data_IF_727808905251
#
_entry.id   IF_727808905251
#
_cell.length_a   1.000
_cell.length_b   1.000
_cell.length_c   1.000
_cell.angle_alpha   90.00
_cell.angle_beta   90.00
_cell.angle_gamma   90.00
#
_symmetry.space_group_name_H-M   'P 1'
#
loop_
_entity.id
_entity.type
_entity.pdbx_description
1 polymer ?
#
# COMPACT_ATOMS: atom_id res chain seq x y z
N UNK A 1 -24.52 2.89 11.08
CA UNK A 1 -25.47 3.00 10.01
C UNK A 1 -24.31 3.34 8.96
N UNK A 2 -23.15 3.27 9.28
CA UNK A 2 -21.90 3.12 7.93
C UNK A 2 -21.59 2.27 7.23
N UNK A 3 -22.04 0.50 7.59
CA UNK A 3 -21.76 -0.21 6.86
C UNK A 3 -22.58 -0.49 6.00
N UNK A 4 -23.67 0.04 5.70
CA UNK A 4 -24.37 -0.11 4.19
C UNK A 4 -23.92 0.44 2.88
N UNK A 5 -23.20 1.75 3.60
CA UNK A 5 -22.83 2.75 2.42
C UNK A 5 -21.68 1.96 1.46
N UNK A 6 -20.82 1.58 2.28
CA UNK A 6 -19.32 0.55 1.45
C UNK A 6 -19.67 -0.13 0.61
N UNK A 7 -21.05 -1.17 0.93
CA UNK A 7 -21.35 -2.79 0.06
C UNK A 7 -21.52 -2.74 -1.27
N UNK A 8 -22.11 -1.60 -1.48
CA UNK A 8 -22.43 -1.39 -3.20
C UNK A 8 -20.86 -0.63 -3.82
N UNK A 9 -20.09 -0.05 -3.54
CA UNK A 9 -19.26 1.37 -3.96
C UNK A 9 -18.16 0.23 -4.56
N UNK A 10 -17.51 -1.20 -4.21
CA UNK A 10 -16.52 -1.77 -4.77
C UNK A 10 -17.16 -3.51 -5.27
N UNK A 11 -17.51 -3.69 -6.45
CA UNK A 11 -17.93 -4.54 -6.91
C UNK A 11 -17.23 -6.21 -6.77
N UNK A 12 -17.56 -7.29 -5.96
CA UNK A 12 -16.85 -8.34 -5.13
C UNK A 12 -16.24 -7.74 -4.36
N UNK A 13 -15.91 -6.70 -3.27
CA UNK A 13 -14.91 -6.30 -2.67
C UNK A 13 -15.52 -7.12 -1.09
N UNK A 14 -17.36 -6.63 -1.08
CA UNK A 14 -17.65 -7.19 0.20
C UNK A 14 -17.76 -8.91 0.28
N UNK A 15 -17.71 -9.17 -0.70
CA UNK A 15 -17.75 -10.92 -1.14
C UNK A 15 -16.73 -11.61 -0.78
N UNK A 16 -15.40 -11.08 -0.88
CA UNK A 16 -14.27 -11.24 -0.70
C UNK A 16 -13.76 -10.89 1.00
N UNK A 17 -13.97 -9.94 1.30
CA UNK A 17 -14.08 -9.30 2.87
C UNK A 17 -14.44 -9.91 3.15
N UNK A 18 -15.83 -11.25 2.99
CA UNK A 18 -17.05 -11.34 4.28
C UNK A 18 -16.13 -12.84 3.99
N UNK A 19 -15.48 -13.62 2.77
CA UNK A 19 -15.18 -14.85 2.69
C UNK A 19 -14.34 -15.07 3.57
N UNK A 20 -12.77 -14.31 3.65
CA UNK A 20 -11.90 -14.12 3.97
C UNK A 20 -11.72 -14.00 5.58
N UNK A 21 -12.84 -12.66 6.08
CA UNK A 21 -13.18 -12.25 7.21
C UNK A 21 -11.82 -11.34 7.64
N UNK A 22 -10.63 -11.57 7.40
CA UNK A 22 -9.74 -10.63 7.65
C UNK A 22 -8.73 -10.46 6.30
N UNK A 23 -7.46 -8.79 5.91
CA UNK A 23 -6.90 -9.64 5.21
C UNK A 23 -5.57 -10.14 5.87
N UNK A 24 -5.12 -10.40 6.94
CA UNK A 24 -4.01 -11.72 6.92
C UNK A 24 -4.49 -13.27 6.56
N UNK A 25 -5.77 -13.82 7.15
CA UNK A 25 -6.48 -14.78 6.10
C UNK A 25 -6.14 -14.85 4.54
N UNK A 26 -6.61 -13.90 3.76
CA UNK A 26 -6.74 -13.67 2.51
C UNK A 26 -4.94 -13.94 2.01
N UNK A 27 -4.09 -12.86 2.63
CA UNK A 27 -2.60 -13.00 2.08
C UNK A 27 -1.96 -14.36 2.53
N UNK A 28 -2.65 -14.92 4.02
CA UNK A 28 -1.77 -16.31 4.13
C UNK A 28 -1.92 -17.44 2.94
N UNK A 29 -3.68 -17.21 2.14
CA UNK A 29 -4.31 -17.94 1.34
C UNK A 29 -3.72 -18.03 0.02
N UNK A 30 -2.79 -16.50 -0.04
CA UNK A 30 -1.88 -16.39 -1.74
C UNK A 30 -1.41 -17.23 -2.19
N UNK A 31 -0.66 -18.43 -1.04
CA UNK A 31 0.58 -19.09 -1.80
C UNK A 31 0.44 -20.55 -1.25
N UNK A 32 -0.15 -21.35 -1.49
CA UNK A 32 0.18 -23.17 -0.94
C UNK A 32 1.44 -23.31 -1.75
N UNK A 33 2.49 -24.05 -1.09
CA UNK A 33 3.64 -25.10 -1.20
C UNK A 33 4.31 -23.91 -2.26
N UNK A 34 4.70 -22.72 -1.85
CA UNK A 34 5.59 -21.61 -2.71
C UNK A 34 4.62 -21.27 -3.94
N UNK A 35 3.70 -21.58 -4.66
CA UNK A 35 2.40 -21.37 -5.62
C UNK A 35 1.79 -20.91 -5.68
N UNK A 36 1.34 -19.54 -6.56
CA UNK A 36 0.43 -18.95 -6.21
C UNK A 36 -1.30 -19.43 -6.45
N UNK A 37 -2.18 -19.21 -5.51
CA UNK A 37 -3.07 -19.39 -5.07
C UNK A 37 -4.28 -18.62 -6.61
N UNK A 38 -4.04 -18.81 -7.81
CA UNK A 38 -4.62 -17.78 -8.61
C UNK A 38 -6.29 -17.45 -8.47
N UNK A 39 -7.25 -18.16 -7.55
CA UNK A 39 -8.14 -18.01 -6.87
C UNK A 39 -8.53 -16.54 -5.93
N UNK A 40 -7.37 -16.60 -5.12
CA UNK A 40 -7.16 -16.12 -4.25
C UNK A 40 -6.60 -14.71 -4.76
N UNK A 41 -5.33 -14.78 -5.37
CA UNK A 41 -5.26 -13.59 -6.36
C UNK A 41 -5.93 -12.79 -6.83
N UNK A 42 -7.08 -13.55 -7.37
CA UNK A 42 -7.70 -12.78 -8.36
C UNK A 42 -9.32 -12.46 -7.45
N UNK A 43 -9.19 -12.88 -6.11
CA UNK A 43 -9.84 -12.25 -5.14
C UNK A 43 -9.55 -10.70 -4.45
N UNK A 44 -7.86 -11.03 -4.21
CA UNK A 44 -7.27 -9.92 -3.67
C UNK A 44 -7.27 -8.81 -4.50
N UNK A 45 -7.26 -9.00 -5.90
CA UNK A 45 -7.03 -7.48 -6.67
C UNK A 45 -8.84 -6.93 -7.06
N UNK A 46 -9.48 -7.82 -5.98
CA UNK A 46 -10.85 -7.25 -6.49
C UNK A 46 -11.03 -6.02 -4.94
N UNK A 47 -10.05 -6.23 -4.10
CA UNK A 47 -9.89 -5.36 -3.25
C UNK A 47 -9.31 -3.50 -3.95
N UNK A 48 -10.49 -2.99 -3.99
CA UNK A 48 -9.96 -1.52 -5.25
C UNK A 48 -8.74 -0.85 -4.80
N UNK A 49 -7.73 -0.80 -3.19
CA UNK A 49 -6.71 -0.57 -3.57
C UNK A 49 -5.45 -1.35 -3.11
N UNK A 50 -5.68 -2.85 -3.48
CA UNK A 50 -4.88 -3.66 -3.86
C UNK A 50 -4.96 -3.94 -5.61
N UNK A 51 -5.98 -3.53 -6.49
CA UNK A 51 -6.13 -3.19 -8.07
C UNK A 51 -5.46 -2.42 -7.83
N UNK A 52 -5.53 -1.03 -7.36
CA UNK A 52 -4.85 0.34 -8.28
C UNK A 52 -3.90 0.62 -6.78
N UNK A 53 -2.95 -0.05 -7.31
CA UNK A 53 -1.50 0.00 -5.96
C UNK A 53 -0.81 0.39 -6.70
N UNK A 54 0.56 0.58 -5.81
CA UNK A 54 1.26 1.66 -6.36
C UNK A 54 2.19 1.91 -7.69
N UNK A 55 2.35 0.47 -8.36
CA UNK A 55 3.12 -0.06 -9.61
C UNK A 55 1.66 0.08 -10.49
N UNK A 56 0.37 0.02 -10.27
CA UNK A 56 -0.89 0.13 -11.28
C UNK A 56 -0.42 2.10 -11.91
N UNK A 57 -0.47 2.94 -10.90
CA UNK A 57 -0.29 4.10 -10.97
C UNK A 57 0.96 4.74 -11.78
N UNK A 58 2.27 3.79 -11.43
CA UNK A 58 3.86 4.48 -11.42
C UNK A 58 4.47 4.04 -12.83
N UNK A 59 3.91 2.20 -12.79
CA UNK A 59 4.55 1.54 -14.01
C UNK A 59 4.92 2.78 -15.10
N UNK A 60 3.90 3.11 -15.83
CA UNK A 60 3.80 3.92 -17.01
C UNK A 60 4.79 5.27 -17.01
N UNK A 61 4.23 6.20 -16.05
CA UNK A 61 5.61 6.78 -15.31
C UNK A 61 6.80 7.03 -15.44
N UNK A 62 7.74 5.86 -14.28
CA UNK A 62 8.46 5.28 -14.38
C UNK A 62 9.07 4.83 -15.43
N UNK A 63 8.88 4.31 -16.23
CA UNK A 63 9.16 4.46 -17.86
C UNK A 63 10.41 5.41 -18.47
N UNK A 64 9.88 6.40 -18.81
CA UNK A 64 10.28 7.64 -19.02
C UNK A 64 10.31 9.57 -18.37
N UNK A 65 10.13 9.04 -16.77
CA UNK A 65 10.52 10.03 -16.01
C UNK A 65 12.05 9.97 -15.50
N UNK A 66 12.73 11.33 -15.46
CA UNK A 66 13.86 11.78 -15.24
C UNK A 66 14.24 12.83 -14.18
N UNK A 67 15.04 12.05 -13.31
CA UNK A 67 15.57 13.02 -12.28
C UNK A 67 14.87 14.81 -11.94
N UNK A 68 15.40 15.08 -12.84
CA UNK A 68 14.97 16.68 -12.97
C UNK A 68 13.36 16.91 -12.89
N UNK A 69 13.39 16.24 -13.63
CA UNK A 69 11.30 16.26 -13.17
C UNK A 69 10.71 15.71 -12.03
N UNK A 70 11.16 15.44 -10.90
CA UNK A 70 10.75 15.10 -9.59
C UNK A 70 11.66 15.65 -8.68
N UNK A 71 10.98 16.84 -8.02
CA UNK A 71 11.68 17.89 -7.63
C UNK A 71 11.76 16.86 -6.03
N UNK A 72 10.59 16.38 -5.47
CA UNK A 72 10.76 15.78 -4.39
C UNK A 72 9.61 14.80 -4.02
N UNK A 73 9.82 13.83 -3.64
CA UNK A 73 9.43 12.47 -2.73
C UNK A 73 8.85 12.28 -1.64
N UNK A 74 7.61 12.29 -1.12
CA UNK A 74 7.43 12.48 0.80
C UNK A 74 6.61 10.92 0.79
N UNK A 75 7.09 10.22 2.09
CA UNK A 75 6.74 8.79 2.33
C UNK A 75 5.41 9.69 3.63
N UNK A 76 4.34 8.89 3.58
CA UNK A 76 3.31 9.13 4.65
C UNK A 76 3.94 8.77 5.77
N UNK A 77 5.07 7.85 6.28
CA UNK A 77 5.29 7.90 7.75
C UNK A 77 5.91 9.00 8.10
N UNK A 78 6.45 10.34 7.70
CA UNK A 78 7.21 11.43 7.70
C UNK A 78 6.57 12.54 6.51
N UNK A 79 5.36 12.14 6.56
CA UNK A 79 5.09 13.49 5.39
C UNK A 79 5.33 14.62 6.08
N UNK A 80 5.24 15.02 7.13
CA UNK A 80 4.96 16.63 8.35
C UNK A 80 6.83 16.98 7.62
N UNK A 81 7.07 16.04 8.50
CA UNK A 81 9.09 15.90 8.43
C UNK A 81 9.43 16.56 7.22
N UNK A 82 8.86 15.57 5.84
CA UNK A 82 8.80 15.98 4.41
C UNK A 82 8.75 16.69 3.92
N UNK A 83 7.28 17.76 4.19
CA UNK A 83 7.11 19.01 4.16
C UNK A 83 7.82 20.01 4.72
N UNK A 84 8.06 20.35 6.43
CA UNK A 84 8.88 21.00 7.03
C UNK A 84 10.29 21.22 5.55
N UNK A 85 10.88 19.88 5.82
CA UNK A 85 12.00 19.89 5.46
C UNK A 85 12.40 20.34 3.86
N UNK A 86 11.55 19.89 3.31
CA UNK A 86 11.40 20.20 1.83
C UNK A 86 10.60 21.54 1.25
N UNK A 87 9.64 21.92 1.41
CA UNK A 87 8.96 23.28 1.49
C UNK A 87 8.91 24.23 2.27
N UNK A 88 9.79 23.83 3.78
CA UNK A 88 9.45 25.22 4.24
C UNK A 88 8.26 26.19 5.51
N UNK A 89 6.92 24.82 4.73
CA UNK A 89 5.84 24.20 6.14
C UNK A 89 6.10 23.85 7.12
N UNK A 90 6.12 24.67 8.26
CA UNK A 90 6.29 23.94 9.27
C UNK A 90 4.73 23.65 10.25
N UNK A 91 3.60 23.98 9.51
CA UNK A 91 2.19 23.61 10.38
C UNK A 91 1.24 23.29 9.09
N UNK A 92 1.08 21.80 9.27
CA UNK A 92 -0.07 21.35 8.81
C UNK A 92 -0.94 20.84 9.51
N UNK A 93 -2.41 21.74 9.45
CA UNK A 93 -3.56 21.11 10.16
C UNK A 93 -3.97 20.50 9.25
N UNK A 94 -4.10 18.94 10.24
CA UNK A 94 -4.87 17.37 10.15
C UNK A 94 -3.94 16.59 9.36
N UNK A 95 -3.27 15.50 10.23
CA UNK A 95 -2.83 14.61 9.79
C UNK A 95 -3.40 13.41 10.81
N UNK A 96 -3.91 12.43 10.58
CA UNK A 96 -4.51 11.30 10.95
C UNK A 96 -5.74 11.07 11.81
N UNK A 97 -7.06 11.28 11.02
CA UNK A 97 -8.03 11.87 11.25
C UNK A 97 -9.10 10.37 11.57
N UNK A 98 -8.36 9.38 10.58
CA UNK A 98 -9.61 7.93 10.28
C UNK A 98 -8.24 6.78 11.13
N UNK A 99 -7.51 7.22 11.87
CA UNK A 99 -6.56 5.99 12.56
C UNK A 99 -7.09 5.03 13.08
N UNK A 100 -8.13 5.86 14.11
CA UNK A 100 -8.38 5.44 15.58
C UNK A 100 -9.52 4.37 15.24
N UNK A 101 -10.29 4.54 14.31
CA UNK A 101 -11.45 3.52 13.41
C UNK A 101 -11.48 2.02 13.31
N UNK A 102 -10.07 1.60 13.89
CA UNK A 102 -10.15 0.59 13.14
C UNK A 102 -9.57 -0.42 14.61
N UNK A 103 -10.40 -1.37 14.82
CA UNK A 103 -9.56 -2.36 15.56
C UNK A 103 -7.70 -3.33 15.48
N UNK A 104 -7.05 -3.17 16.30
CA UNK A 104 -6.03 -3.46 16.29
C UNK A 104 -5.90 -4.65 16.18
N UNK A 105 -6.35 -5.89 15.89
CA UNK A 105 -6.84 -7.23 15.65
C UNK A 105 -6.71 -7.78 14.19
N UNK A 106 -7.24 -6.14 13.89
CA UNK A 106 -7.51 -6.26 12.53
C UNK A 106 -6.55 -5.91 11.35
N UNK A 107 -5.33 -5.12 12.01
CA UNK A 107 -4.53 -4.66 11.57
C UNK A 107 -3.03 -5.15 11.37
N UNK A 108 -3.35 -6.56 12.25
CA UNK A 108 -1.67 -7.37 12.42
C UNK A 108 -1.72 -8.30 11.17
N UNK A 109 -0.64 -8.20 10.09
CA UNK A 109 -0.29 -9.52 9.43
C UNK A 109 0.35 -10.60 10.48
N UNK A 110 0.27 -12.16 10.21
CA UNK A 110 1.11 -12.90 10.77
C UNK A 110 2.56 -12.67 9.73
N UNK A 111 3.54 -13.34 10.05
CA UNK A 111 4.83 -13.41 9.41
C UNK A 111 4.43 -14.01 8.20
N UNK A 112 3.31 -15.15 7.87
CA UNK A 112 3.32 -15.78 6.66
C UNK A 112 2.71 -14.79 5.75
N UNK A 113 1.84 -14.33 6.53
CA UNK A 113 1.01 -13.33 5.84
C UNK A 113 1.30 -12.09 4.94
N UNK A 114 2.61 -11.82 5.74
CA UNK A 114 3.42 -10.77 5.29
C UNK A 114 4.53 -10.95 4.40
N UNK A 115 5.15 -11.85 4.36
CA UNK A 115 5.97 -12.83 3.29
C UNK A 115 5.07 -12.84 1.92
N UNK A 116 3.85 -13.32 1.92
CA UNK A 116 2.86 -13.57 1.06
C UNK A 116 3.03 -12.33 0.52
N UNK A 117 2.27 -11.38 1.08
CA UNK A 117 2.16 -9.87 0.30
C UNK A 117 2.91 -9.23 -0.31
N UNK A 118 4.17 -9.77 0.48
CA UNK A 118 5.76 -8.66 0.11
C UNK A 118 6.11 -9.25 -1.59
N UNK A 119 5.86 -10.81 -1.43
CA UNK A 119 6.07 -11.45 -2.92
C UNK A 119 4.90 -11.09 -4.07
N UNK A 120 3.49 -10.79 -3.50
CA UNK A 120 2.49 -10.91 -4.16
C UNK A 120 2.55 -9.36 -4.84
N UNK A 121 3.03 -8.11 -4.02
CA UNK A 121 3.06 -6.79 -4.29
C UNK A 121 4.73 -6.70 -4.71
N UNK A 122 5.36 -7.19 -5.04
CA UNK A 122 6.90 -7.22 -5.96
C UNK A 122 7.27 -6.15 -6.51
N UNK A 123 6.07 -5.91 -7.05
CA UNK A 123 6.16 -4.68 -8.35
C UNK A 123 5.94 -3.17 -7.82
N UNK A 124 5.21 -2.96 -6.63
CA UNK A 124 5.24 -1.99 -5.87
C UNK A 124 6.28 -1.58 -5.01
N UNK A 125 7.27 -2.75 -4.62
CA UNK A 125 8.38 -2.40 -4.28
C UNK A 125 9.55 -2.24 -5.46
N UNK A 126 9.08 -2.80 -6.04
CA UNK A 126 10.30 -2.34 -7.28
C UNK A 126 10.27 -1.01 -7.97
N UNK A 127 8.39 -0.73 -7.73
CA UNK A 127 8.16 0.78 -7.95
C UNK A 127 9.00 1.84 -6.92
N UNK A 128 9.12 1.56 -5.48
CA UNK A 128 9.28 2.51 -4.42
C UNK A 128 10.53 2.73 -4.87
N UNK A 129 11.48 1.23 -4.71
CA UNK A 129 13.30 1.37 -4.97
C UNK A 129 13.55 1.80 -6.64
N UNK A 130 12.85 2.12 -7.19
CA UNK A 130 12.71 2.78 -8.65
C UNK A 130 13.01 4.32 -8.62
N UNK A 131 11.89 4.75 -7.58
CA UNK A 131 11.68 6.15 -7.03
C UNK A 131 12.61 6.80 -6.42
N UNK A 132 13.07 5.66 -5.53
CA UNK A 132 14.43 6.27 -4.37
C UNK A 132 15.42 6.71 -5.25
N UNK A 133 15.77 5.49 -6.49
CA UNK A 133 16.96 5.78 -6.75
C UNK A 133 17.01 7.10 -7.54
N UNK A 134 15.83 7.35 -8.51
CA UNK A 134 15.83 9.03 -9.09
C UNK A 134 16.03 9.94 -8.06
N UNK A 135 14.94 9.90 -7.05
CA UNK A 135 14.84 10.98 -5.89
C UNK A 135 14.91 10.53 -4.87
N UNK A 136 15.69 10.54 -3.76
CA UNK A 136 15.33 10.23 -2.35
C UNK A 136 15.49 11.36 -1.31
N UNK A 137 14.38 12.27 -1.76
CA UNK A 137 14.23 13.66 -0.68
C UNK A 137 13.41 13.34 0.83
N UNK A 138 12.80 12.02 1.07
CA UNK A 138 12.12 11.73 2.16
C UNK A 138 12.71 11.66 3.38
N UNK A 139 12.14 11.80 4.26
CA UNK A 139 13.25 11.84 5.91
C UNK A 139 13.08 10.32 6.85
N UNK A 140 12.38 9.23 5.83
CA UNK A 140 11.99 8.31 6.21
C UNK A 140 13.15 7.39 5.78
N UNK A 141 13.57 6.20 6.67
CA UNK A 141 14.55 5.41 6.14
C UNK A 141 14.35 4.39 5.04
N UNK A 142 15.08 3.79 3.86
CA UNK A 142 15.16 3.30 2.86
C UNK A 142 14.46 1.85 3.49
N UNK A 143 15.06 1.29 4.48
CA UNK A 143 14.88 0.04 4.80
C UNK A 143 13.65 0.07 5.38
N UNK A 144 12.82 0.58 6.39
CA UNK A 144 11.21 0.53 6.42
C UNK A 144 10.62 1.31 5.20
N UNK A 145 10.89 1.80 3.73
CA UNK A 145 10.06 1.55 3.15
C UNK A 145 9.99 0.44 2.11
N UNK A 146 11.11 -0.72 2.42
CA UNK A 146 11.76 -1.56 1.57
C UNK A 146 11.67 -3.35 2.14
N UNK A 147 11.05 -3.13 3.42
CA UNK A 147 10.63 -3.66 4.26
C UNK A 147 9.86 -4.80 3.94
#
# INVERSE_FOLDING_TARGET
MEEKVQKNRFKGEYEVLDRYQSINNLAEALYSDNEINNKVAKDLIKIHHLRENIAYYLTDLLQWVRDEQILFVFATETLNDDISKNLGIDKISRTHENASLLPQSKKELSSLGYENLKKFLKSDYDSVEKILKIKNSSSVDVETLLK
#
